data_IF_481526978354
#
_entry.id   IF_481526978354
#
_cell.length_a   1.000
_cell.length_b   1.000
_cell.length_c   1.000
_cell.angle_alpha   90.00
_cell.angle_beta   90.00
_cell.angle_gamma   90.00
#
_symmetry.space_group_name_H-M   'P 1'
#
loop_
_entity.id
_entity.type
_entity.pdbx_description
1 polymer ?
#
# COMPACT_ATOMS: atom_id res chain seq x y z
N UNK A 1 55.40 -19.59 12.10
CA UNK A 1 54.40 -19.46 13.07
C UNK A 1 53.28 -20.99 12.99
N UNK A 2 53.36 -21.00 14.22
CA UNK A 2 52.39 -22.40 14.57
C UNK A 2 51.10 -22.68 14.09
N UNK A 3 50.88 -24.38 13.52
CA UNK A 3 49.43 -24.64 13.22
C UNK A 3 48.45 -23.89 13.88
N UNK A 4 48.36 -23.95 14.60
CA UNK A 4 47.33 -23.15 15.80
C UNK A 4 47.36 -21.81 15.32
N UNK A 5 48.05 -21.20 15.41
CA UNK A 5 48.80 -19.34 15.04
C UNK A 5 47.41 -19.09 13.70
N UNK A 6 48.32 -19.95 12.70
CA UNK A 6 47.37 -19.86 11.15
C UNK A 6 45.94 -20.20 11.53
N UNK A 7 45.22 -20.96 11.46
CA UNK A 7 44.11 -21.63 12.36
C UNK A 7 43.55 -20.13 12.66
N UNK A 8 43.55 -19.75 13.90
CA UNK A 8 43.46 -18.78 14.29
C UNK A 8 43.28 -16.85 13.65
N UNK A 9 44.35 -17.03 12.97
CA UNK A 9 44.54 -15.63 12.02
C UNK A 9 43.34 -16.03 11.06
N UNK A 10 43.43 -17.37 10.03
CA UNK A 10 42.26 -17.64 9.33
C UNK A 10 40.79 -17.55 9.72
N UNK A 11 40.44 -17.63 10.58
CA UNK A 11 39.45 -17.73 11.47
C UNK A 11 38.84 -16.50 11.55
N UNK A 12 39.50 -15.40 12.21
CA UNK A 12 39.26 -13.98 12.26
C UNK A 12 38.91 -13.56 10.90
N UNK A 13 39.89 -13.66 9.82
CA UNK A 13 39.88 -13.65 8.42
C UNK A 13 38.67 -13.77 7.96
N UNK A 14 38.08 -14.77 8.28
CA UNK A 14 36.75 -15.26 7.63
C UNK A 14 36.01 -14.59 8.17
N UNK A 15 35.79 -14.25 10.03
CA UNK A 15 34.78 -13.74 10.79
C UNK A 15 34.67 -12.34 10.33
N UNK A 16 35.94 -11.52 10.23
CA UNK A 16 35.72 -9.79 9.97
C UNK A 16 34.86 -10.13 8.11
N UNK A 17 35.73 -10.62 7.19
CA UNK A 17 35.21 -10.70 5.86
C UNK A 17 33.41 -10.97 6.23
N UNK A 18 33.14 -12.04 6.70
CA UNK A 18 31.29 -12.20 6.82
C UNK A 18 31.12 -11.09 7.27
N UNK A 19 31.57 -10.08 8.89
CA UNK A 19 31.05 -8.90 8.96
C UNK A 19 31.08 -7.98 8.17
N UNK A 20 31.80 -7.79 7.55
CA UNK A 20 32.08 -6.56 7.03
C UNK A 20 31.31 -7.26 5.46
N UNK A 21 31.11 -7.98 4.96
CA UNK A 21 30.12 -8.77 4.11
C UNK A 21 28.20 -8.40 4.17
N UNK A 22 27.95 -8.51 5.65
CA UNK A 22 26.61 -8.20 6.14
C UNK A 22 26.40 -6.87 6.37
N UNK A 23 27.73 -5.80 6.48
CA UNK A 23 27.53 -4.73 6.95
C UNK A 23 26.78 -4.14 5.64
N UNK A 24 28.02 -4.07 4.58
CA UNK A 24 27.93 -3.74 3.07
C UNK A 24 26.33 -3.93 2.67
N UNK A 25 25.95 -5.53 2.36
CA UNK A 25 24.91 -5.76 2.28
C UNK A 25 23.45 -5.55 3.19
N UNK A 26 23.69 -5.14 4.27
CA UNK A 26 22.34 -4.15 5.42
C UNK A 26 22.75 -2.65 4.53
N UNK A 27 23.85 -1.73 4.70
CA UNK A 27 23.82 -0.70 4.23
C UNK A 27 23.18 -0.20 2.39
N UNK A 28 23.39 -1.40 1.93
CA UNK A 28 22.77 -1.01 0.53
C UNK A 28 21.64 -1.75 -0.01
N UNK A 29 21.16 -2.18 0.75
CA UNK A 29 19.20 -2.32 1.45
C UNK A 29 18.96 -0.90 1.57
N UNK A 30 19.79 -0.86 2.88
CA UNK A 30 18.84 1.03 3.48
C UNK A 30 19.16 2.32 2.33
N UNK A 31 19.76 1.80 1.57
CA UNK A 31 20.47 2.93 0.59
C UNK A 31 19.30 2.97 -0.05
N UNK A 32 18.37 2.05 -0.52
CA UNK A 32 17.05 2.10 -1.51
C UNK A 32 16.29 3.15 -0.80
N UNK A 33 16.26 3.14 1.07
CA UNK A 33 15.14 4.38 1.20
C UNK A 33 15.87 5.31 1.26
N UNK A 34 14.82 6.33 0.09
CA UNK A 34 14.93 7.41 -0.45
C UNK A 34 13.59 8.16 0.58
N UNK A 35 14.07 9.80 0.38
CA UNK A 35 13.08 10.51 1.44
C UNK A 35 11.53 10.96 0.84
N UNK A 36 11.59 10.80 -0.43
CA UNK A 36 10.22 10.72 -1.67
C UNK A 36 10.29 9.41 -1.69
N UNK A 37 9.99 8.10 -1.30
CA UNK A 37 9.84 7.18 -1.38
C UNK A 37 8.20 6.62 -2.19
N UNK A 38 6.86 7.57 -1.43
CA UNK A 38 5.80 7.77 -1.83
C UNK A 38 5.79 8.10 -3.52
N UNK A 39 6.56 8.57 -3.61
CA UNK A 39 6.41 8.91 -4.98
C UNK A 39 6.82 7.89 -6.22
N UNK A 40 8.44 7.28 -5.17
CA UNK A 40 8.43 6.22 -6.02
C UNK A 40 7.68 5.09 -6.86
N UNK A 41 8.04 4.68 -8.18
CA UNK A 41 7.25 3.61 -8.86
C UNK A 41 7.43 2.09 -7.90
N UNK A 42 8.10 2.01 -7.19
CA UNK A 42 8.08 0.74 -6.06
C UNK A 42 6.94 0.96 -5.09
N UNK A 43 7.31 2.46 -4.38
CA UNK A 43 6.22 1.74 -3.39
C UNK A 43 4.65 2.38 -4.02
N UNK A 44 4.42 2.67 -5.27
CA UNK A 44 3.28 2.97 -6.04
C UNK A 44 2.68 1.79 -6.43
N UNK A 45 3.69 0.71 -6.73
CA UNK A 45 3.33 -0.74 -7.37
C UNK A 45 3.71 -1.67 -6.75
N UNK A 46 3.05 -1.64 -5.16
CA UNK A 46 3.11 -2.81 -4.21
C UNK A 46 2.36 -4.13 -4.59
N UNK A 47 3.23 -5.25 -4.73
CA UNK A 47 3.30 -6.04 -4.94
C UNK A 47 2.65 -7.19 -3.27
N UNK A 48 2.02 -7.22 -2.65
CA UNK A 48 1.45 -7.74 -1.45
C UNK A 48 0.27 -8.82 -1.94
N UNK A 49 0.68 -9.86 -1.78
CA UNK A 49 0.19 -11.10 -2.03
C UNK A 49 -1.01 -10.96 -0.89
N UNK A 50 -2.11 -11.69 -1.22
CA UNK A 50 -3.56 -12.05 -0.95
C UNK A 50 -2.82 -12.78 0.88
N UNK A 51 -2.11 -13.37 0.43
CA UNK A 51 -1.75 -14.40 1.80
C UNK A 51 -0.43 -14.00 2.77
N UNK A 52 0.50 -13.04 2.19
CA UNK A 52 1.12 -12.28 3.22
C UNK A 52 0.47 -10.93 3.83
N UNK A 53 -1.18 -10.32 3.37
CA UNK A 53 -1.51 -9.50 3.68
C UNK A 53 -2.52 -10.26 5.44
N UNK A 54 -2.91 -11.10 4.93
CA UNK A 54 -3.45 -12.14 6.20
C UNK A 54 -2.61 -12.52 7.10
N UNK A 55 -1.46 -13.03 6.95
CA UNK A 55 -0.74 -13.15 7.74
C UNK A 55 -0.28 -11.93 9.15
N UNK A 56 0.23 -10.68 7.86
CA UNK A 56 0.59 -9.87 8.59
C UNK A 56 -0.75 -9.39 9.74
N UNK A 57 -1.91 -9.27 9.06
CA UNK A 57 -3.31 -8.75 9.91
C UNK A 57 -3.81 -9.47 10.91
N UNK A 58 -3.76 -10.91 10.31
CA UNK A 58 -3.82 -11.99 11.62
C UNK A 58 -2.71 -12.52 12.72
N UNK A 59 -1.46 -11.67 12.40
CA UNK A 59 -0.68 -11.54 13.86
C UNK A 59 -1.08 -11.63 14.98
N UNK A 60 -2.28 -10.63 15.20
CA UNK A 60 -2.52 -10.39 16.27
C UNK A 60 -1.80 -9.28 16.70
N UNK A 61 -1.40 -8.44 16.45
CA UNK A 61 -0.71 -7.12 16.08
C UNK A 61 -1.66 -6.03 16.44
N UNK A 62 -1.28 -4.93 16.76
CA UNK A 62 -2.33 -3.67 16.20
C UNK A 62 -2.04 -2.90 15.21
N UNK A 63 -2.76 -2.48 14.97
CA UNK A 63 -2.53 -2.06 13.29
C UNK A 63 -1.16 -1.22 12.92
N UNK A 64 -0.82 -0.42 14.39
CA UNK A 64 0.51 0.58 14.03
C UNK A 64 1.95 -0.48 13.80
N UNK A 65 1.69 -1.79 14.83
CA UNK A 65 2.79 -2.60 14.73
C UNK A 65 2.65 -3.61 13.75
N UNK A 66 1.37 -3.69 13.05
CA UNK A 66 1.72 -4.76 11.63
C UNK A 66 1.99 -4.18 10.15
N UNK A 67 1.86 -2.48 10.41
CA UNK A 67 2.14 -1.88 9.50
C UNK A 67 3.67 -1.46 9.40
N UNK A 68 4.34 -1.47 10.72
CA UNK A 68 5.62 -1.44 11.12
C UNK A 68 6.59 -2.63 10.53
N UNK A 69 5.84 -4.02 10.76
CA UNK A 69 6.12 -5.42 9.98
C UNK A 69 6.07 -5.09 8.60
N UNK A 70 4.82 -4.76 8.19
CA UNK A 70 4.66 -4.57 5.91
C UNK A 70 5.88 -3.58 5.92
N UNK A 71 6.00 -2.28 6.11
CA UNK A 71 7.16 -1.45 6.07
C UNK A 71 8.85 -1.78 5.91
N UNK A 72 8.71 -2.95 7.30
CA UNK A 72 9.98 -3.69 7.38
C UNK A 72 10.42 -4.59 6.28
N UNK A 73 8.71 -5.29 5.86
CA UNK A 73 8.90 -6.47 5.09
C UNK A 73 9.24 -6.05 3.45
N UNK A 74 8.54 -4.70 3.39
CA UNK A 74 8.52 -4.16 1.95
C UNK A 74 9.84 -3.59 1.22
N UNK A 75 10.40 -3.06 2.16
CA UNK A 75 12.20 -2.79 2.23
C UNK A 75 13.07 -3.67 1.78
N UNK A 76 12.96 -4.73 2.84
CA UNK A 76 13.99 -6.18 2.76
C UNK A 76 13.52 -6.66 1.35
N UNK A 77 12.27 -7.04 0.59
CA UNK A 77 12.09 -7.73 -0.44
C UNK A 77 12.09 -6.26 -1.82
N UNK A 78 12.34 -5.37 -1.33
CA UNK A 78 12.80 -4.38 -2.82
C UNK A 78 11.43 -3.96 -3.22
N UNK A 79 10.17 -4.12 -2.01
CA UNK A 79 8.70 -3.88 -2.77
C UNK A 79 8.40 -5.30 -3.32
N UNK A 80 8.50 -6.45 -3.30
CA UNK A 80 8.40 -7.31 -3.86
C UNK A 80 8.64 -8.92 -2.88
N UNK A 81 7.58 -8.64 -1.83
CA UNK A 81 7.72 -9.82 -0.58
C UNK A 81 7.50 -11.46 -0.58
N UNK A 82 8.00 -12.15 -0.67
CA UNK A 82 7.71 -13.54 -0.68
C UNK A 82 7.68 -14.00 0.63
N UNK A 83 7.77 -13.70 1.90
CA UNK A 83 7.77 -13.63 2.86
C UNK A 83 8.47 -12.38 4.29
N UNK A 84 7.59 -12.59 5.23
CA UNK A 84 7.80 -11.80 6.42
C UNK A 84 9.10 -11.41 6.68
N UNK A 85 9.64 -10.29 6.82
CA UNK A 85 11.09 -9.84 7.28
C UNK A 85 10.88 -8.62 8.83
N UNK A 86 11.30 -9.13 10.00
CA UNK A 86 10.80 -7.88 10.70
C UNK A 86 11.97 -7.39 10.97
N UNK A 87 13.00 -7.40 10.36
CA UNK A 87 14.38 -6.68 10.55
C UNK A 87 14.60 -5.19 10.26
N UNK A 88 14.05 -4.38 11.03
CA UNK A 88 14.51 -2.86 10.45
C UNK A 88 15.47 -2.06 11.52
N UNK A 89 16.28 -3.04 11.86
CA UNK A 89 17.32 -2.20 12.75
C UNK A 89 18.21 -1.00 12.08
N UNK A 90 18.65 -1.85 10.92
CA UNK A 90 19.62 -0.72 10.19
C UNK A 90 18.84 0.62 9.55
N UNK A 91 17.71 0.19 9.49
CA UNK A 91 16.56 1.91 8.85
C UNK A 91 16.66 2.07 9.98
N UNK A 92 16.11 2.12 11.18
CA UNK A 92 16.23 2.40 12.65
C UNK A 92 17.16 3.70 12.98
N UNK A 93 18.76 2.63 12.51
CA UNK A 93 20.08 3.13 12.62
C UNK A 93 20.48 4.73 11.99
N UNK A 94 20.34 3.95 10.65
CA UNK A 94 20.80 4.82 9.01
C UNK A 94 19.74 5.71 8.86
N UNK A 95 18.29 5.33 8.75
CA UNK A 95 17.22 6.46 8.10
C UNK A 95 16.06 6.28 8.78
N UNK A 96 16.18 6.66 10.06
CA UNK A 96 15.32 6.57 10.97
C UNK A 96 13.69 8.00 10.38
N UNK A 97 14.33 8.33 10.06
CA UNK A 97 13.25 9.48 9.53
C UNK A 97 12.41 8.92 8.18
N UNK A 98 13.06 8.80 7.50
CA UNK A 98 12.73 7.95 6.08
C UNK A 98 11.55 7.00 6.26
N UNK A 99 12.01 5.96 7.24
CA UNK A 99 11.72 5.12 7.57
C UNK A 99 9.93 5.17 8.19
N UNK A 100 10.34 6.41 9.13
CA UNK A 100 9.06 6.11 10.09
C UNK A 100 8.13 6.98 9.17
N UNK A 101 8.50 8.04 8.13
CA UNK A 101 7.60 8.50 6.87
C UNK A 101 6.69 7.33 6.08
N UNK A 102 7.72 6.10 5.69
CA UNK A 102 7.34 5.65 4.82
C UNK A 102 6.26 4.46 5.99
N UNK A 103 6.45 4.54 7.12
CA UNK A 103 5.39 3.03 7.91
C UNK A 103 4.09 4.40 8.31
N UNK A 104 4.17 5.52 8.26
CA UNK A 104 2.73 6.59 8.52
C UNK A 104 2.06 6.07 6.87
N UNK A 105 3.07 6.20 5.87
CA UNK A 105 2.22 6.40 4.42
C UNK A 105 1.63 4.71 4.47
N UNK A 106 1.80 3.54 5.11
CA UNK A 106 1.52 2.50 4.73
C UNK A 106 0.24 2.73 6.46
N UNK A 107 0.65 3.24 7.18
CA UNK A 107 -0.57 3.40 8.13
C UNK A 107 -1.86 4.12 7.45
N UNK A 108 -1.59 5.25 6.74
CA UNK A 108 -2.76 6.02 6.22
C UNK A 108 -3.48 5.36 5.14
N UNK A 109 -2.94 3.93 4.42
CA UNK A 109 -2.99 3.36 3.49
C UNK A 109 -3.91 2.26 3.64
N UNK A 110 -3.42 1.54 5.07
CA UNK A 110 -3.54 0.06 5.14
C UNK A 110 -4.59 0.08 6.41
N UNK A 111 -3.84 0.69 7.49
CA UNK A 111 -3.97 0.79 9.05
C UNK A 111 -5.76 0.84 9.29
N UNK A 112 -6.43 1.39 8.42
CA UNK A 112 -8.06 1.09 8.64
C UNK A 112 -8.97 0.82 7.53
N UNK A 113 -8.25 -0.13 6.56
CA UNK A 113 -9.73 -0.46 5.93
C UNK A 113 -10.38 -1.85 6.31
N UNK A 114 -11.83 -1.60 6.45
CA UNK A 114 -12.90 -2.45 7.18
C UNK A 114 -13.06 -3.30 5.86
N UNK A 115 -13.80 -2.41 5.01
CA UNK A 115 -14.29 -2.96 3.81
C UNK A 115 -13.82 -3.40 2.51
N UNK A 116 -14.11 -3.88 1.33
CA UNK A 116 -14.29 -3.94 -0.06
C UNK A 116 -14.87 -2.75 -0.81
N UNK A 117 -14.37 -2.22 -1.47
CA UNK A 117 -15.53 -1.08 -1.81
C UNK A 117 -17.01 -1.39 -2.73
N UNK A 118 -16.88 -2.78 -2.84
CA UNK A 118 -18.38 -3.11 -3.14
C UNK A 118 -18.78 -3.91 -2.53
N UNK A 119 -20.06 -3.80 -2.16
CA UNK A 119 -20.77 -4.85 -0.95
C UNK A 119 -21.46 -5.72 -1.80
N UNK A 120 -21.00 -6.44 -2.54
CA UNK A 120 -21.00 -7.79 -3.58
C UNK A 120 -19.60 -8.53 -3.11
N UNK A 121 -20.16 -9.90 -3.22
CA UNK A 121 -18.96 -11.63 -3.41
C UNK A 121 -18.15 -11.64 -4.74
N UNK A 122 -19.47 -11.18 -5.46
CA UNK A 122 -19.04 -11.58 -6.86
C UNK A 122 -18.25 -10.56 -7.56
N UNK A 123 -17.58 -9.47 -7.56
CA UNK A 123 -16.87 -8.80 -8.13
C UNK A 123 -15.48 -9.23 -8.34
N UNK A 124 -15.32 -8.90 -10.13
CA UNK A 124 -13.89 -9.39 -10.53
C UNK A 124 -12.74 -8.12 -10.52
N UNK A 125 -11.45 -8.12 -10.49
CA UNK A 125 -10.76 -7.08 -10.47
C UNK A 125 -9.70 -7.89 -10.94
N UNK A 126 -8.82 -6.96 -11.84
CA UNK A 126 -7.23 -7.49 -12.57
C UNK A 126 -6.51 -6.37 -11.85
N UNK A 127 -5.23 -6.52 -11.66
CA UNK A 127 -3.93 -5.92 -11.58
C UNK A 127 -3.81 -4.93 -12.92
N UNK A 128 -4.64 -3.80 -12.84
CA UNK A 128 -4.36 -2.70 -14.19
C UNK A 128 -3.47 -1.32 -13.89
N UNK A 129 -2.99 -1.41 -12.30
CA UNK A 129 -1.96 -0.57 -12.22
C UNK A 129 -0.66 -0.66 -13.42
N UNK A 130 -0.59 0.88 -13.71
CA UNK A 130 0.09 1.61 -14.56
C UNK A 130 -0.01 1.23 -16.25
N UNK A 131 -1.42 0.51 -16.21
CA UNK A 131 -1.17 0.18 -17.73
C UNK A 131 -1.70 0.92 -18.92
N UNK A 132 -1.54 1.47 -20.46
CA UNK A 132 -1.62 2.15 -20.70
C UNK A 132 -2.76 2.78 -21.08
N UNK A 133 -3.58 3.54 -21.26
CA UNK A 133 -4.66 4.50 -21.54
C UNK A 133 -4.39 5.14 -22.84
N UNK A 134 -5.27 5.31 -23.85
CA UNK A 134 -5.36 5.81 -25.04
C UNK A 134 -6.44 6.59 -24.43
N UNK A 135 -7.80 6.45 -24.38
CA UNK A 135 -8.71 7.72 -24.30
C UNK A 135 -7.89 9.03 -22.99
N UNK A 136 -8.38 10.02 -23.78
CA UNK A 136 -8.04 11.20 -22.91
C UNK A 136 -6.55 11.68 -23.00
N UNK A 137 -5.71 11.19 -24.11
CA UNK A 137 -4.17 11.40 -24.01
C UNK A 137 -3.50 10.14 -23.41
N UNK A 138 -2.18 10.26 -23.70
CA UNK A 138 -1.44 9.44 -22.87
C UNK A 138 -1.20 9.72 -21.79
N UNK A 139 -1.55 8.33 -20.92
CA UNK A 139 -1.91 8.37 -19.42
C UNK A 139 -1.35 6.67 -19.07
N UNK A 140 -1.29 6.63 -17.93
CA UNK A 140 -1.50 5.54 -17.41
C UNK A 140 -2.43 5.40 -16.27
N UNK A 141 -3.00 4.24 -15.95
CA UNK A 141 -4.20 3.93 -14.97
C UNK A 141 -3.56 3.92 -14.04
N UNK A 142 -3.82 4.66 -12.66
CA UNK A 142 -3.94 5.32 -11.23
C UNK A 142 -4.49 4.72 -10.70
N UNK A 143 -5.09 3.43 -10.94
CA UNK A 143 -6.36 2.18 -10.13
C UNK A 143 -5.92 1.60 -10.57
N UNK A 144 -7.68 0.88 -9.89
CA UNK A 144 -8.06 -0.49 -9.87
C UNK A 144 -9.61 -1.07 -10.61
N UNK A 145 -9.73 -1.24 -11.96
CA UNK A 145 -11.03 -1.47 -12.68
C UNK A 145 -12.00 -2.83 -11.45
N UNK A 146 -12.87 -2.66 -11.26
CA UNK A 146 -13.50 -3.22 -10.26
C UNK A 146 -15.26 -3.49 -11.31
N UNK A 147 -15.38 -5.01 -11.51
CA UNK A 147 -16.41 -5.45 -12.37
C UNK A 147 -17.45 -6.51 -11.91
N UNK A 148 -18.79 -5.93 -11.98
CA UNK A 148 -19.56 -7.13 -11.32
C UNK A 148 -20.05 -7.95 -12.48
N UNK A 149 -20.84 -9.00 -12.99
CA UNK A 149 -21.36 -9.91 -13.53
C UNK A 149 -22.58 -9.17 -14.58
N UNK A 150 -23.23 -8.57 -13.64
CA UNK A 150 -24.52 -7.68 -13.87
C UNK A 150 -24.28 -6.17 -14.48
N UNK A 151 -23.92 -6.01 -15.61
CA UNK A 151 -23.79 -5.02 -16.59
C UNK A 151 -24.60 -3.21 -16.13
N UNK A 152 -25.76 -3.62 -15.51
CA UNK A 152 -26.69 -2.82 -14.84
C UNK A 152 -25.96 -1.50 -14.26
N UNK A 153 -25.99 -0.29 -15.29
CA UNK A 153 -25.07 0.71 -14.50
C UNK A 153 -26.47 1.06 -13.21
N UNK A 154 -25.87 1.77 -11.97
CA UNK A 154 -26.81 1.10 -10.35
C UNK A 154 -27.28 0.27 -9.48
N UNK A 155 -26.13 -0.97 -10.55
CA UNK A 155 -26.34 -2.07 -9.51
C UNK A 155 -26.09 -2.07 -8.67
N UNK A 156 -24.62 -2.48 -8.28
CA UNK A 156 -23.71 -2.89 -7.47
C UNK A 156 -23.65 -1.18 -6.27
N UNK A 157 -23.78 -1.49 -5.22
CA UNK A 157 -23.49 -0.26 -3.86
C UNK A 157 -21.78 -0.12 -3.99
N UNK A 158 -21.67 0.70 -3.79
CA UNK A 158 -20.28 1.22 -3.23
C UNK A 158 -20.21 2.00 -2.29
N UNK A 159 -19.33 1.14 -1.31
CA UNK A 159 -19.09 1.72 0.30
C UNK A 159 -17.83 2.11 0.49
N UNK A 160 -17.80 3.28 1.82
CA UNK A 160 -16.37 3.23 2.19
C UNK A 160 -16.06 2.62 2.70
N UNK A 161 -14.36 2.36 2.24
CA UNK A 161 -13.24 1.27 2.50
C UNK A 161 -13.28 1.53 4.36
N UNK A 162 -13.59 2.80 4.53
CA UNK A 162 -12.65 3.30 5.98
C UNK A 162 -13.73 4.66 6.85
N UNK A 163 -13.32 4.66 7.73
CA UNK A 163 -13.65 6.00 8.20
C UNK A 163 -13.35 7.30 7.68
N UNK A 164 -13.79 8.01 7.95
CA UNK A 164 -13.14 9.57 7.06
C UNK A 164 -14.25 10.75 6.96
N UNK A 165 -13.77 11.55 6.28
CA UNK A 165 -14.58 12.79 5.87
C UNK A 165 -14.45 12.62 4.42
N UNK A 166 -15.20 13.20 3.66
CA UNK A 166 -15.49 13.53 1.97
C UNK A 166 -14.70 14.81 1.60
N UNK A 167 -13.82 14.68 1.03
CA UNK A 167 -13.15 15.71 0.45
C UNK A 167 -13.52 16.19 -0.63
N UNK A 168 -13.71 15.53 -1.39
CA UNK A 168 -14.16 16.12 -3.14
C UNK A 168 -15.32 14.91 -3.47
N UNK A 169 -16.17 15.74 -4.11
CA UNK A 169 -17.29 15.08 -5.03
C UNK A 169 -17.69 15.84 -5.99
N UNK A 170 -18.02 15.24 -7.14
CA UNK A 170 -18.32 16.12 -8.51
C UNK A 170 -17.70 14.86 -9.79
N UNK A 171 -17.74 15.85 -10.88
CA UNK A 171 -17.68 15.29 -12.33
C UNK A 171 -16.59 15.53 -12.55
N UNK A 172 -15.84 14.63 -13.26
CA UNK A 172 -14.45 14.67 -13.82
C UNK A 172 -14.41 14.37 -15.28
N UNK A 173 -13.73 14.74 -16.50
CA UNK A 173 -13.70 14.34 -17.75
C UNK A 173 -13.23 12.82 -17.42
N UNK A 174 -12.10 12.46 -16.99
CA UNK A 174 -11.84 11.14 -16.92
C UNK A 174 -12.33 10.27 -15.82
N UNK A 175 -13.07 10.65 -15.01
CA UNK A 175 -13.15 10.01 -13.50
C UNK A 175 -15.12 10.07 -13.62
N UNK A 176 -15.57 10.37 -14.45
CA UNK A 176 -16.70 10.50 -14.71
C UNK A 176 -17.46 11.23 -12.78
N UNK A 177 -18.92 10.48 -12.42
CA UNK A 177 -19.34 10.83 -10.98
C UNK A 177 -17.90 10.07 -10.17
N UNK A 178 -17.69 11.16 -9.25
CA UNK A 178 -16.90 11.16 -8.09
C UNK A 178 -16.88 11.00 -6.52
N UNK A 179 -16.60 10.45 -6.17
CA UNK A 179 -16.38 10.76 -4.81
C UNK A 179 -14.85 10.86 -3.62
N UNK A 180 -14.43 11.59 -3.09
CA UNK A 180 -13.19 11.33 -2.28
C UNK A 180 -12.97 11.16 -1.06
N UNK A 181 -12.73 10.10 -0.39
CA UNK A 181 -12.68 10.30 1.10
C UNK A 181 -11.08 10.20 1.88
N UNK A 182 -11.30 11.28 2.65
CA UNK A 182 -9.85 11.28 3.73
C UNK A 182 -9.87 10.43 4.55
N UNK A 183 -9.58 9.03 5.11
CA UNK A 183 -9.25 8.59 6.35
C UNK A 183 -9.20 9.66 7.41
N UNK A 184 -9.42 8.69 8.51
CA UNK A 184 -8.97 9.24 9.80
C UNK A 184 -7.18 9.06 9.81
N UNK A 185 -6.53 8.10 9.20
CA UNK A 185 -4.96 7.81 9.16
C UNK A 185 -4.44 8.85 8.24
N UNK A 186 -5.21 9.94 7.13
CA UNK A 186 -4.98 10.30 6.45
C UNK A 186 -4.64 9.87 4.82
N UNK A 187 -5.31 8.58 4.56
CA UNK A 187 -5.10 7.93 3.79
C UNK A 187 -6.39 8.49 2.30
N UNK A 188 -6.05 8.68 1.24
CA UNK A 188 -6.97 9.37 0.36
C UNK A 188 -7.36 8.44 -0.75
N UNK A 189 -8.69 8.11 -0.27
CA UNK A 189 -9.65 7.06 -1.47
C UNK A 189 -10.48 7.59 -2.37
N UNK A 190 -10.61 7.15 -3.65
CA UNK A 190 -10.48 7.75 -4.59
C UNK A 190 -12.07 6.44 -5.52
N UNK A 191 -13.12 7.17 -5.90
CA UNK A 191 -14.15 5.71 -6.32
C UNK A 191 -14.77 7.16 -7.20
N UNK A 192 -14.42 6.11 -8.49
CA UNK A 192 -14.98 6.76 -9.74
C UNK A 192 -15.75 6.37 -10.44
N UNK A 193 -16.14 6.85 -11.69
CA UNK A 193 -17.44 5.91 -12.39
C UNK A 193 -18.35 5.90 -11.83
N UNK A 194 -19.11 6.37 -10.79
CA UNK A 194 -20.21 5.68 -10.14
C UNK A 194 -21.64 6.48 -11.33
N UNK A 195 -22.37 5.61 -11.04
CA UNK A 195 -23.76 6.44 -12.07
C UNK A 195 -24.47 6.95 -11.05
N UNK A 196 -24.94 7.07 -9.70
CA UNK A 196 -25.44 8.57 -8.43
C UNK A 196 -24.12 8.02 -7.25
N UNK A 197 -24.82 9.05 -6.63
CA UNK A 197 -24.64 9.04 -5.13
C UNK A 197 -25.78 8.60 -4.36
N UNK A 198 -25.15 7.66 -3.57
CA UNK A 198 -26.70 7.68 -2.38
C UNK A 198 -27.18 9.23 -1.92
N UNK A 199 -26.27 10.01 -1.81
CA UNK A 199 -26.97 11.05 -0.93
C UNK A 199 -25.88 12.60 -1.48
N UNK A 200 -26.74 13.40 -1.00
CA UNK A 200 -26.45 14.87 -1.41
C UNK A 200 -25.15 14.93 -0.48
N UNK A 201 -23.76 14.28 -0.93
CA UNK A 201 -22.57 14.77 0.29
C UNK A 201 -22.04 16.06 -0.43
N UNK A 202 -21.68 16.51 0.24
CA UNK A 202 -20.58 17.82 0.30
C UNK A 202 -19.39 17.42 1.21
N UNK A 203 -18.63 18.11 0.72
CA UNK A 203 -17.29 17.97 1.09
C UNK A 203 -17.05 18.93 2.79
N UNK A 204 -16.40 17.66 3.75
CA UNK A 204 -16.10 18.03 5.22
C UNK A 204 -17.64 16.99 5.64
N UNK A 205 -18.42 16.70 5.14
CA UNK A 205 -19.45 15.67 5.48
C UNK A 205 -18.56 14.15 5.83
N UNK A 206 -19.01 13.63 7.39
CA UNK A 206 -17.95 12.14 7.72
C UNK A 206 -18.94 11.62 7.67
N UNK A 207 -18.06 10.13 6.91
CA UNK A 207 -18.89 8.77 6.11
C UNK A 207 -17.90 8.03 7.16
N UNK A 208 -19.00 6.77 7.20
CA UNK A 208 -18.61 5.81 8.13
C UNK A 208 -18.07 4.42 7.40
N UNK A 209 -17.34 3.97 7.89
CA UNK A 209 -16.58 2.69 6.75
C UNK A 209 -18.03 1.08 6.86
N UNK A 210 -18.29 1.22 5.39
CA UNK A 210 -19.19 0.44 5.02
C UNK A 210 -20.76 1.45 4.42
N UNK A 211 -20.55 2.64 4.31
CA UNK A 211 -21.47 3.23 4.63
C UNK A 211 -21.70 3.68 2.68
N UNK A 212 -22.83 3.24 2.56
CA UNK A 212 -23.34 3.50 0.79
C UNK A 212 -22.92 5.13 0.41
N UNK A 213 -21.66 5.23 -0.61
CA UNK A 213 -21.56 6.57 -1.32
C UNK A 213 -22.25 7.02 -2.50
N UNK A 214 -22.13 5.37 -2.83
CA UNK A 214 -23.55 5.36 -4.42
C UNK A 214 -23.47 4.38 -4.92
N UNK A 215 -23.48 4.15 -6.47
CA UNK A 215 -23.99 3.05 -6.88
C UNK A 215 -22.25 2.59 -8.03
N UNK A 216 -22.00 1.33 -8.61
CA UNK A 216 -21.48 1.54 -10.15
C UNK A 216 -21.97 2.11 -11.00
N UNK A 217 -21.26 2.61 -11.68
CA UNK A 217 -21.60 3.13 -13.05
C UNK A 217 -20.60 2.70 -14.16
N UNK A 218 -20.78 3.76 -15.60
CA UNK A 218 -19.74 3.61 -16.25
C UNK A 218 -19.58 5.13 -16.79
N UNK A 219 -19.90 6.15 -16.04
CA UNK A 219 -19.47 7.18 -16.70
C UNK A 219 -18.30 8.21 -16.85
#
# INVERSE_FOLDING_TARGET
>A
MSRSSFFFVFFILILSNSILSYISFSRSTVSVLKKDCAASAEFRQQDLSPELYRQLTESGLYPSDWCDLLTTTMLNSHFHPQHISPDNTFYLLYKKSCYLQLKNYYEAIWGNLQYFPVASDDISYEDSWMDSRTYGGNRHHEGTDLFGPVSQSGYYPIISITDGIVEQKGWLPLGGYRIGIRSDSGGYFYYAHLSSYEEDFTPGDRVQAGEILGFMGNT
#
